data_IF_440749875183
#
_entry.id   IF_440749875183
#
_cell.length_a   1.000
_cell.length_b   1.000
_cell.length_c   1.000
_cell.angle_alpha   90.00
_cell.angle_beta   90.00
_cell.angle_gamma   90.00
#
_symmetry.space_group_name_H-M   'P 1'
#
loop_
_entity.id
_entity.type
_entity.pdbx_description
1 polymer ?
#
# COMPACT_ATOMS: atom_id res chain seq x y z
N UNK A 1 3.57 -26.48 -21.52
CA UNK A 1 3.50 -25.26 -21.23
C UNK A 1 5.21 -25.93 -21.99
N UNK A 2 5.21 -24.62 -22.41
CA UNK A 2 6.90 -24.84 -23.66
C UNK A 2 7.92 -24.83 -22.41
N UNK A 3 9.26 -25.16 -22.38
CA UNK A 3 10.40 -24.79 -21.44
C UNK A 3 10.93 -23.46 -21.79
N UNK A 4 10.55 -22.92 -22.95
CA UNK A 4 10.94 -21.48 -22.57
C UNK A 4 9.97 -20.70 -21.64
N UNK A 5 8.72 -20.82 -21.21
CA UNK A 5 7.72 -20.44 -20.90
C UNK A 5 8.14 -20.66 -19.37
N UNK A 6 8.29 -21.89 -18.97
CA UNK A 6 9.21 -22.56 -17.50
C UNK A 6 10.39 -21.36 -17.28
N UNK A 7 11.34 -20.94 -18.31
CA UNK A 7 12.58 -20.63 -17.96
C UNK A 7 12.03 -18.95 -18.21
N UNK A 8 11.68 -18.53 -18.58
CA UNK A 8 11.10 -16.86 -18.45
C UNK A 8 9.92 -16.53 -17.03
N UNK A 9 9.08 -17.85 -16.83
CA UNK A 9 8.40 -17.27 -15.14
C UNK A 9 9.66 -17.65 -14.24
N UNK A 10 10.26 -18.38 -14.02
CA UNK A 10 11.51 -19.25 -13.13
C UNK A 10 12.35 -17.44 -13.05
N UNK A 11 12.86 -16.56 -14.34
CA UNK A 11 13.42 -15.31 -14.23
C UNK A 11 12.78 -14.38 -13.79
N UNK A 12 11.46 -14.04 -14.12
CA UNK A 12 10.55 -13.64 -13.36
C UNK A 12 10.26 -13.56 -11.91
N UNK A 13 10.43 -14.96 -11.26
CA UNK A 13 10.10 -14.97 -9.99
C UNK A 13 11.51 -14.73 -9.69
N UNK A 14 13.02 -14.80 -10.11
CA UNK A 14 14.37 -14.83 -9.43
C UNK A 14 14.05 -13.11 -9.18
N UNK A 15 13.65 -12.44 -10.24
CA UNK A 15 13.59 -10.50 -10.32
C UNK A 15 12.95 -10.49 -8.75
N UNK A 16 11.48 -11.12 -8.77
CA UNK A 16 10.56 -10.59 -7.23
C UNK A 16 11.74 -10.58 -6.76
N UNK A 17 12.32 -12.06 -6.12
CA UNK A 17 12.70 -12.08 -4.88
C UNK A 17 13.98 -11.68 -4.92
N UNK A 18 15.02 -11.10 -5.55
CA UNK A 18 15.73 -10.05 -5.95
C UNK A 18 15.20 -8.98 -5.27
N UNK A 19 14.81 -7.88 -6.12
CA UNK A 19 13.64 -7.05 -5.60
C UNK A 19 13.11 -7.16 -3.81
N UNK A 20 12.48 -8.13 -3.29
CA UNK A 20 12.33 -8.61 -1.78
C UNK A 20 13.45 -8.15 -1.35
N UNK A 21 14.51 -9.14 -1.49
CA UNK A 21 15.69 -9.45 -1.00
C UNK A 21 16.35 -8.17 -0.58
N UNK A 22 16.59 -7.36 -1.39
CA UNK A 22 17.06 -6.09 -1.75
C UNK A 22 16.05 -4.77 -0.65
N UNK A 23 14.81 -4.87 -0.92
CA UNK A 23 14.32 -4.19 0.37
C UNK A 23 14.08 -4.62 1.82
N UNK A 24 14.55 -5.58 1.82
CA UNK A 24 14.07 -6.37 2.82
C UNK A 24 15.74 -6.01 4.33
N UNK A 25 16.40 -5.73 3.58
CA UNK A 25 18.17 -5.71 4.29
C UNK A 25 18.43 -4.06 4.88
N UNK A 26 17.37 -3.44 5.41
CA UNK A 26 17.86 -2.38 6.24
C UNK A 26 18.35 -0.63 5.83
N UNK A 27 17.90 -0.61 4.62
CA UNK A 27 17.76 1.46 4.55
C UNK A 27 16.75 1.39 3.68
N UNK A 28 15.84 0.76 3.18
CA UNK A 28 14.49 0.99 2.46
C UNK A 28 13.03 0.91 2.81
N UNK A 29 12.91 1.19 4.10
CA UNK A 29 11.43 1.01 4.40
C UNK A 29 10.47 1.79 3.36
N UNK A 30 10.68 2.54 2.43
CA UNK A 30 10.39 2.93 1.59
C UNK A 30 10.25 2.83 -0.14
N UNK A 31 11.03 1.44 -0.32
CA UNK A 31 11.35 0.84 -1.22
C UNK A 31 10.26 -0.10 -0.81
N UNK A 32 10.00 -1.10 0.81
CA UNK A 32 9.21 -2.03 0.39
C UNK A 32 7.55 -1.73 0.24
N UNK A 33 7.61 -0.56 1.27
CA UNK A 33 6.28 0.12 0.75
C UNK A 33 5.64 0.68 -0.55
N UNK A 34 6.73 1.12 -1.37
CA UNK A 34 6.37 1.19 -2.95
C UNK A 34 6.38 -0.08 -3.95
N UNK A 35 7.05 -1.28 -2.76
CA UNK A 35 6.58 -2.20 -3.47
C UNK A 35 4.58 -2.89 -3.51
N UNK A 36 4.45 -2.71 -2.24
CA UNK A 36 3.11 -2.65 -1.45
C UNK A 36 2.36 -2.40 -2.35
N UNK A 37 2.33 -1.14 -2.37
CA UNK A 37 1.07 -0.09 -3.44
C UNK A 37 1.16 -0.79 -4.63
N UNK A 38 2.55 -1.28 -5.36
CA UNK A 38 1.78 -1.60 -6.31
C UNK A 38 1.79 -3.15 -6.56
N UNK A 39 1.76 -4.32 -5.65
CA UNK A 39 1.29 -5.69 -5.85
C UNK A 39 0.25 -5.85 -4.83
N UNK A 40 -0.45 -4.84 -4.15
CA UNK A 40 -1.50 -4.70 -3.58
C UNK A 40 -3.05 -4.75 -4.12
N UNK A 41 -3.14 -4.16 -5.16
CA UNK A 41 -4.09 -3.60 -6.21
C UNK A 41 -4.53 -5.24 -6.73
N UNK A 42 -3.17 -5.10 -7.77
CA UNK A 42 -3.21 -6.51 -8.20
C UNK A 42 -3.22 -7.38 -7.60
N UNK A 43 -3.39 -7.83 -6.14
CA UNK A 43 -3.56 -9.26 -5.71
C UNK A 43 -5.07 -8.94 -5.30
N UNK A 44 -5.95 -7.93 -4.52
CA UNK A 44 -7.08 -7.72 -4.02
C UNK A 44 -7.60 -7.00 -5.44
N UNK A 45 -7.75 -7.15 -6.37
CA UNK A 45 -8.59 -6.60 -7.65
C UNK A 45 -8.57 -5.36 -7.42
N UNK A 46 -8.28 -4.34 -6.75
CA UNK A 46 -8.83 -2.95 -6.20
C UNK A 46 -8.31 -2.35 -7.28
N UNK A 47 -9.08 -0.91 -7.05
CA UNK A 47 -9.08 0.28 -8.62
C UNK A 47 -7.64 0.77 -8.20
N UNK A 48 -7.12 0.82 -6.73
CA UNK A 48 -5.99 1.40 -5.89
C UNK A 48 -6.11 1.22 -4.62
N UNK A 49 -4.52 1.47 -3.89
CA UNK A 49 -3.98 1.18 -1.93
C UNK A 49 -3.80 3.15 -1.92
N UNK A 50 -3.66 2.81 -0.47
CA UNK A 50 -3.30 3.64 0.54
C UNK A 50 -2.59 2.89 1.20
N UNK A 51 -1.15 3.24 1.75
CA UNK A 51 -0.94 2.44 2.84
C UNK A 51 -0.06 3.76 3.84
N UNK A 52 -0.76 3.89 4.89
CA UNK A 52 -0.08 4.45 6.36
C UNK A 52 1.00 3.83 7.05
N UNK A 53 1.53 4.75 7.68
CA UNK A 53 2.38 4.04 8.58
C UNK A 53 3.72 5.17 9.23
N UNK A 54 3.42 5.19 10.76
CA UNK A 54 4.60 5.92 11.26
C UNK A 54 5.84 5.30 11.90
N UNK A 55 6.36 6.74 12.08
CA UNK A 55 7.71 5.98 12.03
C UNK A 55 8.05 5.87 14.11
N UNK A 56 8.71 4.78 14.61
CA UNK A 56 8.90 4.10 15.45
C UNK A 56 9.33 5.46 16.73
N UNK A 57 10.07 6.20 16.22
CA UNK A 57 10.97 7.05 16.85
C UNK A 57 9.79 8.59 17.77
N UNK A 58 8.16 7.87 18.05
CA UNK A 58 7.44 8.50 19.06
C UNK A 58 6.61 9.82 18.68
N UNK A 59 7.05 10.01 17.27
CA UNK A 59 6.45 11.13 16.44
C UNK A 59 5.87 11.00 16.07
N UNK A 60 4.16 10.89 16.03
CA UNK A 60 2.90 10.71 15.29
C UNK A 60 3.19 11.42 14.11
N UNK A 61 4.13 11.37 13.44
CA UNK A 61 4.08 11.79 11.62
C UNK A 61 3.95 10.38 11.07
N UNK A 62 2.36 11.17 10.39
CA UNK A 62 2.29 9.78 9.59
C UNK A 62 2.50 10.23 8.08
N UNK A 63 3.31 8.87 7.15
CA UNK A 63 3.19 8.73 6.05
C UNK A 63 1.90 8.10 4.92
N UNK A 64 1.72 8.83 3.85
CA UNK A 64 0.85 8.33 3.17
C UNK A 64 1.54 8.01 1.71
N UNK A 65 1.37 6.71 1.57
CA UNK A 65 1.30 6.52 0.35
C UNK A 65 0.12 5.34 -0.38
N UNK A 66 0.24 6.47 -1.59
CA UNK A 66 -1.31 5.86 -2.95
C UNK A 66 -0.46 5.36 -4.24
N UNK A 67 -1.16 4.49 -4.83
CA UNK A 67 -1.14 3.64 -6.16
C UNK A 67 -0.40 5.07 -6.86
N UNK A 68 -1.10 6.09 -7.32
CA UNK A 68 -0.27 6.78 -7.99
C UNK A 68 1.07 7.89 -7.26
N UNK A 69 0.91 8.02 -6.18
CA UNK A 69 2.03 8.92 -5.46
C UNK A 69 2.77 7.76 -4.32
N UNK A 70 3.96 6.90 -5.10
CA UNK A 70 4.25 5.79 -4.12
C UNK A 70 5.26 6.42 -3.68
N UNK A 71 6.15 7.80 -3.46
CA UNK A 71 6.63 8.10 -2.88
C UNK A 71 5.92 8.91 -1.29
N UNK A 72 6.10 8.28 -0.31
CA UNK A 72 5.51 9.01 1.40
C UNK A 72 5.45 10.14 1.20
N UNK A 73 3.93 11.49 1.54
CA UNK A 73 3.88 12.27 1.19
C UNK A 73 3.57 12.17 3.03
N UNK A 74 3.85 13.24 3.97
CA UNK A 74 3.61 13.94 5.13
C UNK A 74 1.57 14.40 5.22
N UNK A 75 1.00 13.27 6.13
CA UNK A 75 -0.38 13.18 6.09
C UNK A 75 -1.06 12.46 7.30
N UNK A 76 -1.44 12.92 7.95
CA UNK A 76 -2.40 12.17 8.83
C UNK A 76 -4.10 11.70 8.13
N UNK A 77 -4.47 10.44 8.99
CA UNK A 77 -5.81 10.56 8.35
C UNK A 77 -6.84 10.97 8.71
N UNK A 78 -7.57 11.49 7.93
CA UNK A 78 -8.42 12.66 8.09
C UNK A 78 -9.92 12.12 9.37
N UNK A 79 -10.02 12.97 9.63
CA UNK A 79 -11.19 12.49 11.11
C UNK A 79 -12.27 11.64 10.52
N UNK A 80 -12.56 10.86 10.96
CA UNK A 80 -13.50 10.10 10.88
C UNK A 80 -13.87 8.79 9.82
N UNK A 81 -12.60 8.82 8.82
CA UNK A 81 -12.14 7.91 8.01
C UNK A 81 -12.08 7.13 8.62
N UNK A 82 -11.99 5.64 7.80
CA UNK A 82 -11.61 4.24 7.95
C UNK A 82 -10.41 4.25 8.74
N UNK A 83 -9.77 4.68 8.06
CA UNK A 83 -8.05 4.38 8.85
C UNK A 83 -7.90 5.05 10.25
N UNK A 84 -7.99 6.54 10.55
CA UNK A 84 -8.55 6.66 12.04
C UNK A 84 -9.41 5.66 12.43
N UNK A 85 -10.15 5.18 12.47
CA UNK A 85 -11.56 3.84 12.69
C UNK A 85 -10.54 2.63 13.24
N UNK A 86 -9.52 2.45 11.89
CA UNK A 86 -8.82 1.66 12.76
C UNK A 86 -7.75 1.60 13.34
N UNK A 87 -6.95 2.91 13.11
CA UNK A 87 -5.80 3.16 13.90
C UNK A 87 -6.34 3.45 15.22
N UNK A 88 -7.56 3.39 15.36
CA UNK A 88 -8.56 3.81 17.21
C UNK A 88 -8.91 2.57 17.99
N UNK A 89 -9.31 1.47 17.17
CA UNK A 89 -9.46 0.23 17.36
C UNK A 89 -8.74 -0.71 17.45
N UNK A 90 -8.17 -0.36 16.63
CA UNK A 90 -6.67 -1.65 16.01
C UNK A 90 -7.37 -2.92 15.27
N UNK A 91 -8.42 -2.76 15.43
CA UNK A 91 -8.96 -3.84 14.30
C UNK A 91 -9.15 -3.54 12.38
N UNK A 92 -9.36 -4.66 11.60
CA UNK A 92 -9.58 -4.77 10.40
C UNK A 92 -10.86 -4.22 10.03
N UNK A 93 -11.28 -3.37 9.35
CA UNK A 93 -12.50 -3.00 8.92
C UNK A 93 -12.50 -3.04 7.80
N UNK A 94 -13.45 -4.11 7.00
CA UNK A 94 -14.17 -3.86 5.61
C UNK A 94 -15.50 -3.34 5.75
N UNK A 95 -15.60 -1.78 4.29
CA UNK A 95 -16.74 -1.13 4.83
C UNK A 95 -17.25 -1.40 3.19
N UNK A 96 -18.79 -1.66 3.20
CA UNK A 96 -20.02 -1.66 1.50
C UNK A 96 -20.19 -0.54 1.85
N UNK A 97 -19.45 0.04 0.81
CA UNK A 97 -20.04 1.65 0.80
C UNK A 97 -21.79 1.60 0.00
N UNK A 98 -22.56 0.77 0.18
CA UNK A 98 -23.73 0.62 0.13
C UNK A 98 -24.98 1.38 1.13
N UNK A 99 -24.41 1.78 2.29
CA UNK A 99 -24.89 2.45 3.16
C UNK A 99 -24.58 4.27 4.09
N UNK A 100 -23.21 4.58 2.91
CA UNK A 100 -22.77 5.39 3.72
C UNK A 100 -21.77 6.72 2.97
N UNK A 101 -22.03 7.83 2.93
CA UNK A 101 -21.19 8.26 2.37
C UNK A 101 -19.38 7.79 3.34
N UNK A 102 -18.56 7.53 1.69
CA UNK A 102 -17.15 7.43 2.35
C UNK A 102 -16.44 9.14 2.50
N UNK A 103 -15.27 8.97 3.51
CA UNK A 103 -15.26 10.70 3.75
C UNK A 103 -14.60 10.82 2.30
N UNK A 104 -14.18 12.03 1.83
CA UNK A 104 -13.70 12.30 0.31
C UNK A 104 -12.66 11.80 0.01
N UNK A 105 -11.61 12.08 1.08
CA UNK A 105 -10.51 11.52 1.05
C UNK A 105 -10.03 10.10 1.08
N UNK A 106 -11.23 9.33 1.36
CA UNK A 106 -11.52 7.66 1.57
C UNK A 106 -11.70 7.18 -0.22
N UNK A 107 -12.26 8.51 -1.04
CA UNK A 107 -12.27 8.05 -2.53
C UNK A 107 -11.04 7.39 -3.33
N UNK A 108 -11.10 7.46 -4.38
CA UNK A 108 -10.05 7.52 -5.17
C UNK A 108 -9.02 8.61 -5.12
N UNK A 109 -8.43 8.80 -5.64
CA UNK A 109 -7.23 9.92 -5.76
C UNK A 109 -7.65 10.64 -7.07
N UNK A 110 -7.44 12.03 -6.87
CA UNK A 110 -7.96 12.91 -8.04
C UNK A 110 -7.29 12.36 -9.34
N UNK A 111 -8.13 11.70 -10.41
CA UNK A 111 -7.38 11.53 -11.36
C UNK A 111 -7.03 12.91 -12.04
N UNK A 112 -5.48 13.59 -12.31
CA UNK A 112 -5.57 14.93 -13.23
C UNK A 112 -5.44 14.18 -14.54
#
# INVERSE_FOLDING_TARGET
MSPQSVAKHLQLLQERLDQVNKAWTSKDQELLLGLFIQLLPELFHAEWCRIYHTKPDGVRLWYRHDTDQPRGAVATPPTGSLAEQVLTTGKTLLHNASSAPLHPDDGPPIRN
#
